data_IF_595380538629
#
_entry.id   IF_595380538629
#
_cell.length_a   1.000
_cell.length_b   1.000
_cell.length_c   1.000
_cell.angle_alpha   90.00
_cell.angle_beta   90.00
_cell.angle_gamma   90.00
#
_symmetry.space_group_name_H-M   'P 1'
#
loop_
_entity.id
_entity.type
_entity.pdbx_description
1 polymer ?
#
# COMPACT_ATOMS: atom_id res chain seq x y z
N UNK A 1 4.10 3.03 12.55
CA UNK A 1 3.45 4.13 11.62
C UNK A 1 3.77 3.06 10.43
N UNK A 2 2.69 3.83 9.52
CA UNK A 2 2.51 3.94 7.89
C UNK A 2 1.45 4.29 7.02
N UNK A 3 2.03 4.41 5.74
CA UNK A 3 0.89 5.14 4.97
C UNK A 3 1.78 4.84 2.92
N UNK A 4 0.61 5.22 2.31
CA UNK A 4 1.05 5.25 1.38
C UNK A 4 2.61 6.01 0.54
N UNK A 5 2.68 6.02 -0.48
CA UNK A 5 3.76 6.56 -1.08
C UNK A 5 4.26 8.23 -0.34
N UNK A 6 3.03 9.07 -0.58
CA UNK A 6 3.26 10.31 0.46
C UNK A 6 3.73 10.21 1.56
N UNK A 7 3.53 8.80 2.44
CA UNK A 7 3.54 9.14 3.78
C UNK A 7 5.15 8.84 4.37
N UNK A 8 5.63 8.16 3.38
CA UNK A 8 6.58 7.26 3.43
C UNK A 8 8.17 8.05 2.81
N UNK A 9 7.69 8.51 1.80
CA UNK A 9 9.16 8.59 0.81
C UNK A 9 9.18 10.66 0.79
N UNK A 10 8.45 11.31 1.52
CA UNK A 10 8.45 12.88 1.92
C UNK A 10 9.77 12.81 2.57
N UNK A 11 9.99 12.11 3.64
CA UNK A 11 11.21 12.36 5.07
C UNK A 11 10.63 12.71 6.10
N UNK A 12 9.15 13.84 5.88
CA UNK A 12 8.81 14.10 6.85
C UNK A 12 7.91 13.36 8.09
N UNK A 13 8.33 12.31 8.23
CA UNK A 13 7.60 11.21 9.31
C UNK A 13 8.60 10.49 9.28
N UNK A 14 9.63 10.17 9.03
CA UNK A 14 10.78 9.07 9.17
C UNK A 14 11.07 8.94 10.23
N UNK A 15 11.59 9.65 11.50
CA UNK A 15 11.63 9.72 12.70
C UNK A 15 10.72 8.87 13.15
N UNK A 16 9.43 9.25 13.03
CA UNK A 16 8.40 8.77 13.99
C UNK A 16 8.07 7.23 13.17
N UNK A 17 8.19 7.16 12.15
CA UNK A 17 8.15 5.97 11.50
C UNK A 17 9.57 4.69 12.42
N UNK A 18 10.42 5.30 12.49
CA UNK A 18 11.55 4.72 12.54
C UNK A 18 11.47 4.22 14.35
N UNK A 19 10.97 5.30 15.36
CA UNK A 19 11.15 5.23 16.75
C UNK A 19 10.01 4.62 17.08
N UNK A 20 8.90 5.26 16.54
CA UNK A 20 7.29 4.68 17.31
C UNK A 20 7.47 3.04 16.67
N UNK A 21 7.87 2.35 15.43
CA UNK A 21 7.59 1.11 14.58
C UNK A 21 8.71 0.40 15.81
N UNK A 22 9.84 0.25 15.47
CA UNK A 22 10.86 -0.04 16.46
C UNK A 22 11.10 -0.36 18.10
N UNK A 23 10.28 0.81 18.55
CA UNK A 23 9.38 0.73 20.50
C UNK A 23 8.92 -0.62 20.28
N UNK A 24 7.54 -0.25 19.41
CA UNK A 24 6.98 -0.97 19.62
C UNK A 24 7.07 -2.94 19.52
N UNK A 25 7.86 -2.74 17.93
CA UNK A 25 8.74 -4.13 17.87
C UNK A 25 9.54 -4.95 19.05
N UNK A 26 10.42 -4.33 19.78
CA UNK A 26 11.29 -4.32 20.71
C UNK A 26 10.13 -4.26 21.59
N UNK A 27 9.32 -4.24 22.71
CA UNK A 27 8.59 -4.31 23.56
C UNK A 27 7.73 -5.42 23.77
N UNK A 28 6.50 -5.55 22.38
CA UNK A 28 6.51 -6.75 21.69
C UNK A 28 7.54 -8.20 21.76
N UNK A 29 8.71 -8.21 21.03
CA UNK A 29 9.42 -9.64 21.27
C UNK A 29 9.83 -9.58 22.53
N UNK A 30 10.02 -8.68 23.58
CA UNK A 30 10.76 -8.79 25.17
C UNK A 30 9.33 -9.77 26.08
N UNK A 31 7.90 -8.90 26.10
CA UNK A 31 7.33 -8.93 26.63
C UNK A 31 6.54 -10.70 26.30
N UNK A 32 5.97 -10.76 24.67
CA UNK A 32 5.75 -11.86 24.30
C UNK A 32 7.14 -13.36 24.98
N UNK A 33 8.49 -13.21 25.43
CA UNK A 33 9.41 -14.07 25.65
C UNK A 33 9.22 -13.96 26.81
N UNK A 34 8.78 -12.54 28.10
CA UNK A 34 8.27 -13.05 29.37
C UNK A 34 6.81 -13.55 29.67
N UNK A 35 5.93 -13.27 28.71
CA UNK A 35 5.04 -13.79 29.12
C UNK A 35 4.55 -15.53 28.53
N UNK A 36 5.68 -16.02 28.30
CA UNK A 36 5.64 -17.27 27.46
C UNK A 36 4.63 -16.87 26.40
N UNK A 37 4.01 -16.08 25.61
CA UNK A 37 3.20 -16.34 24.29
C UNK A 37 3.51 -17.37 23.41
N UNK A 38 2.51 -18.13 23.09
CA UNK A 38 2.98 -19.63 22.59
C UNK A 38 3.08 -19.16 21.10
N UNK A 39 3.05 -18.39 20.23
CA UNK A 39 2.98 -17.88 18.91
C UNK A 39 2.82 -16.70 18.51
N UNK A 40 4.01 -15.81 17.85
CA UNK A 40 3.85 -14.60 17.58
C UNK A 40 3.99 -14.23 15.76
N UNK A 41 3.06 -13.24 15.06
CA UNK A 41 3.09 -12.75 13.98
C UNK A 41 3.61 -11.69 13.93
N UNK A 42 4.70 -11.52 12.69
CA UNK A 42 5.62 -10.22 12.42
C UNK A 42 5.00 -9.90 11.07
N UNK A 43 4.28 -8.84 10.80
CA UNK A 43 4.11 -7.85 9.38
C UNK A 43 5.45 -7.60 9.24
N UNK A 44 6.57 -8.14 8.32
CA UNK A 44 7.10 -6.99 7.56
C UNK A 44 7.03 -6.56 5.93
N UNK A 45 7.72 -6.12 5.36
CA UNK A 45 6.95 -5.68 4.31
C UNK A 45 8.32 -5.35 2.86
N UNK A 46 7.39 -5.92 1.99
CA UNK A 46 8.68 -5.91 0.53
C UNK A 46 9.33 -4.09 0.26
N UNK A 47 9.08 -3.40 1.57
CA UNK A 47 10.42 -2.40 1.25
C UNK A 47 11.17 -2.16 2.07
N UNK A 48 11.61 -3.65 2.60
CA UNK A 48 13.17 -3.68 3.39
C UNK A 48 13.92 -4.82 2.10
N UNK A 49 13.39 -4.65 0.90
CA UNK A 49 14.36 -5.07 -0.29
C UNK A 49 15.24 -4.14 -0.82
N UNK A 50 16.24 -4.38 -1.44
CA UNK A 50 17.36 -3.37 -1.55
C UNK A 50 16.95 -2.72 -2.98
N UNK A 51 17.02 -1.41 -2.85
CA UNK A 51 16.52 -0.72 -3.97
C UNK A 51 17.08 -1.19 -5.18
N UNK A 52 18.10 -1.39 -5.30
CA UNK A 52 19.17 -1.75 -6.75
C UNK A 52 18.67 -2.98 -6.93
N UNK A 53 18.23 -3.96 -6.35
CA UNK A 53 17.24 -5.29 -6.90
C UNK A 53 15.77 -4.50 -7.69
N UNK A 54 15.47 -2.83 -7.79
CA UNK A 54 14.16 -2.76 -8.35
C UNK A 54 14.01 -1.71 -9.10
N UNK A 55 15.01 -1.45 -9.51
CA UNK A 55 15.84 -0.65 -10.92
C UNK A 55 15.15 -0.73 -12.19
N UNK A 56 14.59 -2.25 -12.51
CA UNK A 56 13.94 -2.72 -13.69
C UNK A 56 12.87 -3.04 -13.47
N UNK A 57 11.66 -2.47 -14.21
CA UNK A 57 10.03 -2.05 -13.78
C UNK A 57 9.62 -3.44 -14.47
N UNK A 58 10.45 -3.84 -15.04
CA UNK A 58 10.49 -5.24 -15.82
C UNK A 58 10.44 -6.49 -15.09
N UNK A 59 11.65 -6.42 -14.21
CA UNK A 59 12.52 -8.02 -13.60
C UNK A 59 12.96 -7.18 -12.33
N UNK A 60 11.99 -6.70 -11.70
CA UNK A 60 12.28 -6.96 -10.12
C UNK A 60 12.89 -8.00 -9.59
N UNK A 61 14.21 -7.91 -8.50
CA UNK A 61 14.60 -9.06 -7.80
C UNK A 61 13.99 -9.30 -6.28
N UNK A 62 12.72 -9.66 -6.21
CA UNK A 62 12.47 -9.85 -4.64
C UNK A 62 12.20 -10.92 -4.08
N UNK A 63 13.20 -12.09 -4.26
CA UNK A 63 13.16 -13.29 -3.59
C UNK A 63 14.30 -13.15 -2.11
N UNK A 64 13.54 -13.81 -1.26
CA UNK A 64 13.86 -13.94 0.22
C UNK A 64 14.94 -13.68 0.31
N UNK A 65 16.17 -14.56 -0.62
CA UNK A 65 17.81 -14.16 -0.49
C UNK A 65 18.33 -13.37 -0.40
N UNK A 66 17.53 -12.41 -1.76
CA UNK A 66 17.92 -10.87 -1.81
C UNK A 66 17.85 -9.63 -1.15
N UNK A 67 17.70 -10.41 0.37
CA UNK A 67 17.46 -9.19 0.83
C UNK A 67 19.10 -8.48 1.40
N UNK A 68 19.66 -9.20 1.30
CA UNK A 68 21.17 -8.87 1.54
C UNK A 68 22.33 -8.70 0.38
N UNK A 69 23.23 -7.82 0.13
CA UNK A 69 23.60 -6.75 1.14
C UNK A 69 22.09 -5.93 1.22
N UNK A 70 21.81 -5.52 2.08
CA UNK A 70 20.25 -4.37 2.67
C UNK A 70 21.10 -2.87 2.36
N UNK A 71 19.91 -2.75 1.37
CA UNK A 71 19.59 -1.08 1.15
C UNK A 71 18.73 -0.80 0.87
N UNK A 72 17.52 -0.51 1.38
CA UNK A 72 16.57 -0.21 1.36
C UNK A 72 15.91 1.28 0.72
N UNK A 73 15.08 1.62 -0.03
CA UNK A 73 15.01 2.60 -0.36
C UNK A 73 14.23 3.85 0.73
N UNK A 74 13.87 3.71 1.90
CA UNK A 74 13.12 3.95 2.84
C UNK A 74 13.04 3.97 4.23
N UNK A 75 13.04 4.72 5.46
CA UNK A 75 13.33 4.65 6.64
C UNK A 75 12.64 3.53 7.23
N UNK A 76 11.26 3.37 6.72
CA UNK A 76 10.41 2.02 6.66
C UNK A 76 11.13 1.06 6.07
N UNK A 77 11.41 1.33 5.04
CA UNK A 77 12.07 -0.67 4.54
C UNK A 77 12.87 -0.84 5.87
N UNK A 78 14.25 0.22 6.34
CA UNK A 78 14.81 0.07 7.27
C UNK A 78 14.71 -0.75 8.65
N UNK A 79 13.71 0.52 9.38
CA UNK A 79 12.46 -0.09 10.31
C UNK A 79 12.21 -1.58 10.17
N UNK A 80 11.60 -2.43 9.09
CA UNK A 80 11.04 -3.51 8.84
C UNK A 80 12.05 -4.62 8.75
N UNK A 81 13.52 -4.78 8.14
CA UNK A 81 14.58 -5.00 8.13
C UNK A 81 14.94 -5.33 9.67
N UNK A 82 15.52 -4.18 10.40
CA UNK A 82 15.66 -3.80 11.46
C UNK A 82 14.70 -5.05 13.08
N UNK A 83 13.51 -5.00 12.58
CA UNK A 83 12.66 -5.46 13.37
C UNK A 83 12.36 -7.06 12.51
N UNK A 84 12.36 -7.61 11.56
CA UNK A 84 12.98 -8.75 11.41
C UNK A 84 14.13 -9.49 12.01
N UNK A 85 15.28 -8.62 12.04
CA UNK A 85 16.20 -9.21 13.05
C UNK A 85 16.30 -9.13 14.26
N UNK A 86 15.26 -7.83 14.77
CA UNK A 86 14.97 -8.55 16.44
C UNK A 86 14.26 -9.63 17.04
N UNK A 87 13.28 -10.13 15.69
CA UNK A 87 12.40 -11.38 16.00
C UNK A 87 12.87 -12.73 15.76
N UNK A 88 14.14 -12.56 14.81
CA UNK A 88 14.99 -13.22 14.58
C UNK A 88 15.99 -14.08 15.94
N UNK A 89 16.47 -12.85 16.51
CA UNK A 89 17.52 -12.87 17.34
C UNK A 89 16.73 -13.47 18.77
N UNK A 90 15.21 -13.12 18.89
CA UNK A 90 14.49 -13.56 20.25
C UNK A 90 14.05 -14.56 19.54
N UNK A 91 14.44 -15.25 18.73
CA UNK A 91 13.78 -16.76 18.57
C UNK A 91 15.23 -17.30 18.58
N UNK A 92 16.44 -17.24 18.01
CA UNK A 92 17.48 -17.76 18.28
C UNK A 92 17.74 -18.26 19.95
N UNK A 93 17.42 -16.83 20.61
CA UNK A 93 18.43 -16.63 22.05
C UNK A 93 17.13 -17.18 23.30
N UNK A 94 16.02 -16.97 22.79
CA UNK A 94 14.88 -17.27 23.82
C UNK A 94 13.67 -18.24 23.38
N UNK A 95 13.66 -18.51 22.33
CA UNK A 95 12.88 -20.03 21.54
C UNK A 95 11.42 -19.14 21.21
N UNK A 96 11.17 -17.61 20.88
CA UNK A 96 10.35 -17.22 20.65
C UNK A 96 9.64 -17.60 19.53
N UNK A 97 8.91 -18.25 19.41
CA UNK A 97 7.96 -19.23 18.55
C UNK A 97 7.24 -18.18 17.33
N UNK A 98 7.94 -17.46 16.48
CA UNK A 98 8.15 -16.72 15.67
C UNK A 98 7.33 -16.77 14.12
N UNK A 99 6.48 -15.86 13.63
CA UNK A 99 6.44 -16.42 12.06
C UNK A 99 6.65 -15.09 11.41
N UNK A 100 7.57 -14.72 10.20
CA UNK A 100 7.64 -13.47 9.78
C UNK A 100 7.24 -13.25 8.31
N UNK A 101 6.29 -12.26 7.92
CA UNK A 101 5.91 -12.49 6.71
C UNK A 101 6.58 -10.66 5.68
N UNK A 102 6.73 -10.96 4.82
CA UNK A 102 7.23 -9.80 3.76
C UNK A 102 5.62 -9.40 3.14
N UNK A 103 5.31 -8.64 3.24
CA UNK A 103 3.70 -8.37 2.75
C UNK A 103 3.71 -7.45 0.88
N UNK A 104 3.48 -7.82 0.32
CA UNK A 104 3.94 -7.24 -0.89
C UNK A 104 2.35 -6.75 -1.24
N UNK A 105 2.61 -5.25 -1.10
CA UNK A 105 0.86 -3.88 -1.34
C UNK A 105 -0.50 -5.02 -1.22
N UNK A 106 -0.45 -4.72 0.05
CA UNK A 106 -1.89 -5.93 0.33
C UNK A 106 -2.72 -4.80 0.36
N UNK A 107 -4.10 -5.00 -0.47
CA UNK A 107 -5.26 -4.32 -0.66
C UNK A 107 -6.36 -4.86 -0.48
N UNK A 108 -7.84 -3.76 -0.19
CA UNK A 108 -9.16 -4.27 -0.57
C UNK A 108 -9.82 -3.66 0.63
N UNK A 109 -11.25 -3.94 0.81
CA UNK A 109 -12.32 -2.89 1.76
C UNK A 109 -11.76 -3.21 2.74
N UNK A 110 -12.03 -2.07 3.53
CA UNK A 110 -11.89 -1.55 4.82
C UNK A 110 -10.42 -0.98 5.32
N UNK A 111 -9.93 -0.78 3.94
CA UNK A 111 -8.26 0.05 4.35
C UNK A 111 -8.97 1.50 4.26
N UNK A 112 -7.79 2.49 4.26
CA UNK A 112 -7.45 4.03 4.28
C UNK A 112 -7.96 3.95 2.85
N UNK A 113 -8.52 4.99 1.86
CA UNK A 113 -9.08 5.11 0.77
C UNK A 113 -9.02 6.45 0.47
N UNK A 114 -8.93 7.41 1.52
CA UNK A 114 -8.72 9.14 1.32
C UNK A 114 -7.84 9.51 2.56
N UNK A 115 -7.74 10.82 2.25
CA UNK A 115 -7.00 11.36 3.40
C UNK A 115 -5.08 11.36 3.30
N UNK A 116 -4.24 10.89 1.88
CA UNK A 116 -3.22 11.03 1.87
C UNK A 116 -2.63 9.92 2.34
N UNK A 117 -3.02 8.77 3.14
CA UNK A 117 -2.28 7.71 3.54
C UNK A 117 -3.09 6.44 3.14
N UNK A 118 -3.77 6.75 1.44
CA UNK A 118 -3.94 5.20 0.59
C UNK A 118 -3.39 4.76 -0.36
N UNK A 119 -3.25 3.47 -0.23
CA UNK A 119 -2.28 2.95 -1.67
C UNK A 119 -3.06 3.30 -2.97
N UNK A 120 -2.04 2.72 -3.74
CA UNK A 120 -2.71 3.03 -5.01
C UNK A 120 -3.32 2.25 -5.80
N UNK A 121 -3.93 1.28 -5.30
CA UNK A 121 -5.66 0.12 -5.58
C UNK A 121 -6.49 1.49 -5.03
N UNK A 122 -6.55 1.33 -4.13
CA UNK A 122 -7.69 2.23 -3.40
C UNK A 122 -7.73 3.94 -3.55
N UNK A 123 -6.44 4.67 -4.42
CA UNK A 123 -6.32 6.15 -5.04
C UNK A 123 -7.13 5.92 -5.74
N UNK A 124 -6.91 4.87 -6.69
CA UNK A 124 -7.66 4.48 -8.59
C UNK A 124 -8.62 4.91 -8.74
N UNK A 125 -9.22 3.42 -7.25
CA UNK A 125 -10.62 3.29 -7.36
C UNK A 125 -11.64 4.40 -7.05
N UNK A 126 -10.88 5.46 -5.86
CA UNK A 126 -11.42 6.61 -5.45
C UNK A 126 -11.53 7.83 -6.31
N UNK A 127 -10.58 7.94 -7.03
CA UNK A 127 -10.20 8.89 -8.55
C UNK A 127 -11.04 8.55 -9.49
N UNK A 128 -11.77 7.40 -9.81
CA UNK A 128 -12.64 6.77 -10.89
C UNK A 128 -13.96 6.89 -10.07
N UNK A 129 -14.53 6.65 -9.15
CA UNK A 129 -15.37 6.55 -8.33
C UNK A 129 -15.99 8.19 -7.97
N UNK A 130 -15.01 9.02 -7.98
CA UNK A 130 -15.30 10.97 -8.30
C UNK A 130 -15.44 11.58 -9.28
N UNK A 131 -14.62 10.66 -10.26
CA UNK A 131 -15.07 11.57 -11.72
C UNK A 131 -16.02 11.33 -12.68
N UNK A 132 -16.45 12.50 -13.13
CA UNK A 132 -17.36 12.51 -14.47
C UNK A 132 -17.36 11.90 -15.32
N UNK A 133 -18.34 11.86 -16.13
CA UNK A 133 -17.79 10.84 -17.78
C UNK A 133 -16.98 11.81 -18.69
N UNK A 134 -15.76 11.65 -18.81
CA UNK A 134 -15.14 12.47 -20.29
C UNK A 134 -13.93 12.90 -19.13
N UNK A 135 -13.88 12.95 -17.56
CA UNK A 135 -12.70 13.90 -16.92
C UNK A 135 -11.42 12.91 -17.01
N UNK A 136 -10.45 13.82 -16.84
CA UNK A 136 -9.38 12.87 -16.55
C UNK A 136 -8.87 12.62 -14.78
N UNK A 137 -8.19 10.89 -15.15
CA UNK A 137 -7.33 10.55 -14.01
C UNK A 137 -6.25 10.76 -14.20
N UNK A 138 -5.69 11.59 -12.56
CA UNK A 138 -4.20 11.75 -12.56
C UNK A 138 -3.47 10.48 -12.09
N UNK A 139 -2.51 10.39 -12.62
CA UNK A 139 -1.58 9.51 -11.90
C UNK A 139 -0.21 10.04 -11.88
N UNK A 140 0.42 9.76 -11.07
CA UNK A 140 1.65 10.50 -10.48
C UNK A 140 3.13 9.94 -11.09
N UNK A 141 3.82 10.71 -11.87
CA UNK A 141 4.91 10.06 -12.74
C UNK A 141 4.24 9.86 -14.24
N UNK A 142 5.38 8.98 -14.56
CA UNK A 142 5.23 8.82 -16.23
C UNK A 142 4.26 6.56 -16.36
N UNK A 143 3.38 6.85 -14.83
CA UNK A 143 3.13 5.61 -14.75
C UNK A 143 3.17 3.77 -15.28
N UNK A 144 4.95 3.92 -15.21
CA UNK A 144 5.55 2.84 -15.97
C UNK A 144 6.20 1.97 -14.71
N UNK A 145 6.03 2.44 -13.26
CA UNK A 145 6.41 1.92 -12.42
C UNK A 145 5.79 0.55 -11.75
N UNK A 146 5.97 -0.87 -11.98
CA UNK A 146 5.10 -1.31 -11.75
C UNK A 146 5.18 -2.27 -10.32
N UNK A 147 3.76 -2.68 -10.01
CA UNK A 147 3.82 -3.65 -8.57
C UNK A 147 2.93 -4.75 -8.78
N UNK A 148 3.11 -5.46 -7.78
CA UNK A 148 1.85 -6.58 -7.75
C UNK A 148 0.84 -6.40 -6.07
N UNK A 149 -0.01 -6.46 -6.33
CA UNK A 149 -1.13 -6.30 -5.34
C UNK A 149 -1.58 -7.53 -4.79
N UNK A 150 -1.83 -7.94 -3.48
CA UNK A 150 -2.40 -8.94 -2.96
C UNK A 150 -3.85 -8.46 -2.10
N UNK A 151 -4.84 -9.46 -2.69
CA UNK A 151 -6.26 -8.85 -2.34
C UNK A 151 -6.22 -9.65 -0.61
N UNK A 152 -6.81 -8.57 0.13
CA UNK A 152 -7.24 -8.74 1.85
C UNK A 152 -7.33 -10.18 2.29
N UNK A 153 -8.43 -10.67 1.59
CA UNK A 153 -9.13 -12.29 1.94
C UNK A 153 -7.84 -13.43 1.68
N UNK A 154 -6.88 -13.15 0.48
CA UNK A 154 -6.14 -14.35 0.46
C UNK A 154 -4.84 -13.75 1.43
N UNK A 155 -4.58 -12.61 1.64
CA UNK A 155 -3.46 -12.18 2.50
C UNK A 155 -3.89 -12.79 3.62
N UNK A 156 -4.63 -12.56 4.34
CA UNK A 156 -5.43 -13.68 5.56
C UNK A 156 -5.44 -14.84 5.64
N UNK A 157 -5.94 -15.57 4.78
CA UNK A 157 -5.68 -16.75 4.17
C UNK A 157 -4.34 -17.62 4.37
N UNK A 158 -2.84 -16.69 3.43
CA UNK A 158 -2.11 -16.75 4.07
C UNK A 158 -1.05 -16.88 5.25
N UNK A 159 -1.66 -15.94 5.40
CA UNK A 159 -1.23 -15.41 7.56
C UNK A 159 -1.35 -16.35 8.23
N UNK A 160 -3.21 -17.32 8.34
CA UNK A 160 -3.47 -18.26 8.71
C UNK A 160 -2.73 -19.74 8.70
N UNK A 161 -2.22 -19.92 7.37
CA UNK A 161 -1.51 -21.13 6.89
C UNK A 161 -0.14 -21.03 7.60
N UNK A 162 0.65 -19.92 7.42
CA UNK A 162 1.97 -19.53 7.75
C UNK A 162 1.86 -20.00 9.43
N UNK A 163 0.93 -19.10 10.07
CA UNK A 163 1.05 -19.00 11.37
C UNK A 163 0.53 -21.15 12.01
N UNK A 164 -0.24 -22.07 11.03
CA UNK A 164 -0.45 -23.22 11.41
C UNK A 164 1.14 -23.74 11.32
N UNK A 165 1.80 -23.25 10.74
CA UNK A 165 2.79 -24.00 9.70
C UNK A 165 4.04 -23.97 10.78
N UNK A 166 5.20 -24.59 10.94
CA UNK A 166 6.44 -24.48 11.61
C UNK A 166 7.24 -23.78 11.22
N UNK A 167 7.07 -23.17 9.62
CA UNK A 167 7.67 -22.46 8.77
C UNK A 167 7.86 -21.01 9.87
N UNK A 168 9.17 -20.55 10.32
CA UNK A 168 9.65 -19.44 10.90
C UNK A 168 9.78 -17.93 10.17
N UNK A 169 10.02 -18.14 9.02
CA UNK A 169 10.64 -16.79 7.55
C UNK A 169 11.37 -16.62 7.63
N UNK A 170 12.03 -15.32 7.58
CA UNK A 170 10.94 -14.67 6.24
C UNK A 170 10.38 -15.08 5.24
N UNK A 171 9.31 -15.01 5.02
CA UNK A 171 8.74 -15.10 3.27
C UNK A 171 7.82 -14.26 2.80
N UNK A 172 7.87 -13.87 1.65
CA UNK A 172 7.02 -12.95 1.08
C UNK A 172 5.77 -13.65 0.81
N UNK A 173 4.81 -12.54 1.05
CA UNK A 173 3.22 -12.84 1.27
C UNK A 173 2.87 -12.06 0.06
N UNK A 174 2.45 -12.08 -1.20
CA UNK A 174 2.39 -11.01 -2.44
C UNK A 174 1.47 -11.95 -3.75
N UNK A 175 1.51 -10.93 -4.35
CA UNK A 175 0.66 -11.51 -5.83
C UNK A 175 1.89 -11.39 -6.67
N UNK A 176 2.05 -12.29 -7.86
CA UNK A 176 3.03 -12.60 -8.57
C UNK A 176 2.63 -11.73 -10.06
N UNK A 177 0.93 -11.36 -10.13
CA UNK A 177 0.72 -10.82 -10.97
C UNK A 177 0.90 -8.87 -10.81
N UNK A 178 2.33 -8.60 -11.58
CA UNK A 178 2.95 -7.31 -11.93
C UNK A 178 1.88 -6.52 -13.11
N UNK A 179 1.15 -5.39 -12.82
CA UNK A 179 0.82 -4.41 -13.43
C UNK A 179 1.42 -2.91 -13.30
N UNK A 180 2.11 -2.09 -14.18
CA UNK A 180 2.04 -0.85 -14.29
C UNK A 180 1.17 0.49 -13.47
N UNK A 181 1.57 1.15 -12.62
CA UNK A 181 0.13 1.82 -12.44
C UNK A 181 -0.85 2.57 -13.17
N UNK A 182 -0.50 3.06 -14.77
CA UNK A 182 -1.49 2.72 -15.80
C UNK A 182 -2.15 1.88 -15.75
N UNK A 183 -1.90 0.59 -15.96
CA UNK A 183 -2.37 -0.42 -16.15
C UNK A 183 -3.68 -0.69 -14.78
N UNK A 184 -3.21 -0.39 -13.70
CA UNK A 184 -4.01 -0.22 -12.75
C UNK A 184 -5.32 0.36 -12.26
N UNK A 185 -5.32 1.67 -13.34
CA UNK A 185 -5.71 2.73 -13.45
C UNK A 185 -6.97 2.80 -14.45
N UNK A 186 -6.27 1.76 -15.45
CA UNK A 186 -7.08 1.66 -16.73
C UNK A 186 -8.13 0.45 -16.03
N UNK A 187 -7.38 -0.88 -15.32
CA UNK A 187 -8.38 -1.77 -14.45
C UNK A 187 -9.82 -1.06 -13.78
N UNK A 188 -9.45 0.12 -12.93
CA UNK A 188 -10.36 0.79 -12.40
C UNK A 188 -11.15 1.45 -13.06
N UNK A 189 -10.86 2.26 -14.34
CA UNK A 189 -11.51 2.74 -15.31
C UNK A 189 -12.45 1.97 -16.09
N UNK A 190 -11.65 0.55 -16.51
CA UNK A 190 -12.93 -0.72 -17.19
C UNK A 190 -14.01 -1.40 -15.98
N UNK A 191 -13.48 -1.45 -14.35
CA UNK A 191 -14.63 -1.69 -13.64
C UNK A 191 -16.07 -0.89 -13.79
N UNK A 192 -15.78 0.57 -13.64
CA UNK A 192 -16.95 1.63 -13.18
C UNK A 192 -17.06 1.76 -15.01
N UNK A 193 -17.06 1.44 -15.90
CA UNK A 193 -17.89 1.93 -17.11
C UNK A 193 -17.64 3.00 -17.83
N UNK A 194 -16.93 3.72 -16.98
CA UNK A 194 -17.33 5.52 -17.47
C UNK A 194 -15.95 5.79 -18.38
N UNK A 195 -16.08 6.60 -19.38
CA UNK A 195 -15.08 7.24 -20.22
C UNK A 195 -14.16 8.07 -19.70
N UNK A 196 -13.35 7.62 -18.91
CA UNK A 196 -12.22 8.73 -18.77
C UNK A 196 -10.85 8.26 -19.25
N UNK A 197 -9.71 9.33 -19.10
CA UNK A 197 -8.45 8.88 -20.04
C UNK A 197 -7.66 9.40 -18.34
N UNK A 198 -6.15 8.60 -18.78
CA UNK A 198 -5.23 8.77 -18.00
C UNK A 198 -4.57 10.30 -18.05
N UNK A 199 -4.08 10.76 -16.95
CA UNK A 199 -3.36 12.43 -17.04
C UNK A 199 -1.88 11.70 -16.92
N UNK A 200 -0.74 10.82 -16.46
CA UNK A 200 0.64 11.34 -16.30
C UNK A 200 0.92 12.83 -15.81
N UNK A 201 1.02 13.01 -14.68
CA UNK A 201 1.91 14.06 -13.90
C UNK A 201 3.49 14.06 -13.55
N UNK A 202 3.93 14.44 -14.68
CA UNK A 202 5.33 14.34 -14.04
C UNK A 202 6.50 15.60 -14.50
N UNK A 203 7.44 15.00 -13.55
CA UNK A 203 8.47 16.22 -13.39
C UNK A 203 7.77 17.50 -12.82
N UNK A 204 8.59 18.80 -13.42
CA UNK A 204 7.70 20.36 -13.27
C UNK A 204 6.57 20.64 -13.09
N UNK A 205 5.72 19.52 -13.62
CA UNK A 205 3.91 19.90 -13.61
C UNK A 205 3.56 19.42 -12.26
N UNK A 206 4.70 18.35 -11.99
CA UNK A 206 4.05 17.47 -10.42
C UNK A 206 4.70 18.40 -9.37
N UNK A 207 5.85 19.56 -9.52
CA UNK A 207 6.48 20.43 -8.55
C UNK A 207 5.67 21.35 -8.59
N UNK A 208 5.09 21.89 -9.62
CA UNK A 208 4.05 23.44 -9.98
C UNK A 208 2.80 23.18 -9.00
N UNK A 209 2.28 21.95 -9.17
CA UNK A 209 1.17 21.31 -8.79
C UNK A 209 1.21 21.11 -7.20
N UNK A 210 2.13 20.37 -6.48
CA UNK A 210 2.26 19.83 -4.99
C UNK A 210 3.09 20.42 -4.26
N UNK A 211 4.06 20.91 -4.80
CA UNK A 211 5.47 22.12 -4.34
C UNK A 211 6.15 20.84 -3.91
N UNK A 212 6.33 19.60 -3.99
CA UNK A 212 7.08 18.73 -4.14
C UNK A 212 7.78 17.50 -5.55
N UNK A 213 8.89 17.15 -4.64
CA UNK A 213 9.16 16.13 -6.01
C UNK A 213 8.33 15.46 -5.71
N UNK A 214 7.69 14.24 -7.29
CA UNK A 214 7.10 13.10 -7.11
C UNK A 214 7.71 11.77 -6.33
N UNK A 215 6.71 11.48 -5.39
CA UNK A 215 7.22 10.61 -4.59
C UNK A 215 7.00 9.21 -5.24
N UNK A 216 7.93 8.75 -5.86
CA UNK A 216 7.53 7.10 -7.14
C UNK A 216 8.00 5.58 -6.05
N UNK A 217 9.09 6.04 -5.51
CA UNK A 217 9.70 5.17 -5.11
C UNK A 217 10.36 4.17 -6.12
N UNK A 218 10.61 3.01 -5.90
CA UNK A 218 11.53 1.84 -6.40
C UNK A 218 10.79 1.79 -8.05
N UNK A 219 11.10 1.70 -9.29
CA UNK A 219 11.16 1.59 -10.71
C UNK A 219 9.93 0.40 -10.57
N UNK A 220 10.49 -0.83 -10.29
CA UNK A 220 10.14 -2.24 -10.18
C UNK A 220 9.79 -2.93 -8.65
N UNK A 221 8.61 -3.55 -8.26
CA UNK A 221 8.44 -4.86 -6.84
C UNK A 221 7.32 -5.32 -7.70
N UNK A 222 7.74 -6.65 -7.15
CA UNK A 222 6.79 -7.77 -7.29
C UNK A 222 7.42 -8.86 -5.97
N UNK A 223 6.43 -9.93 -5.87
CA UNK A 223 6.67 -10.94 -4.97
C UNK A 223 6.91 -11.79 -5.28
N UNK A 224 8.10 -12.83 -5.15
CA UNK A 224 8.35 -14.09 -5.32
C UNK A 224 8.10 -15.25 -4.68
N UNK A 225 7.33 -15.73 -4.88
CA UNK A 225 6.03 -16.94 -3.59
C UNK A 225 6.67 -18.26 -3.95
N UNK A 226 7.91 -18.56 -4.90
CA UNK A 226 8.43 -19.96 -4.84
C UNK A 226 8.43 -20.58 -3.40
N UNK A 227 9.16 -19.36 -2.35
CA UNK A 227 9.03 -20.31 -0.95
C UNK A 227 8.28 -20.03 -0.30
N UNK A 228 7.54 -19.78 -0.47
CA UNK A 228 6.24 -19.77 0.06
C UNK A 228 5.49 -20.87 -0.13
N UNK A 229 5.21 -21.47 -1.76
CA UNK A 229 4.84 -22.37 -2.20
C UNK A 229 5.51 -23.72 -1.38
N UNK A 230 6.91 -23.22 -1.63
CA UNK A 230 7.87 -24.54 -1.42
C UNK A 230 7.12 -25.35 0.24
N UNK A 231 7.66 -24.00 1.06
CA UNK A 231 7.04 -23.97 2.57
C UNK A 231 5.83 -24.79 3.46
N UNK A 232 5.00 -24.05 2.29
CA UNK A 232 3.27 -24.13 3.30
C UNK A 232 2.27 -24.62 1.97
N UNK A 233 2.75 -25.27 0.65
CA UNK A 233 1.54 -25.85 -0.39
C UNK A 233 0.90 -25.02 -0.53
N UNK A 234 0.87 -23.70 -0.90
CA UNK A 234 -0.30 -22.79 -1.07
C UNK A 234 0.18 -21.95 -2.15
N UNK A 235 -0.96 -21.50 -2.70
CA UNK A 235 -0.54 -20.43 -3.68
C UNK A 235 -1.95 -19.25 -4.11
N UNK A 236 -1.69 -17.56 -4.10
CA UNK A 236 -2.48 -17.42 -4.49
C UNK A 236 -3.31 -17.60 -5.86
N UNK A 237 -4.43 -17.37 -5.44
CA UNK A 237 -5.32 -17.77 -6.92
C UNK A 237 -6.03 -16.44 -7.21
N UNK A 238 -6.47 -15.52 -6.94
CA UNK A 238 -7.42 -14.63 -7.12
C UNK A 238 -6.55 -13.99 -8.26
N UNK A 239 -7.51 -13.29 -8.96
CA UNK A 239 -6.77 -12.02 -9.85
C UNK A 239 -7.02 -11.05 -9.18
N UNK A 240 -6.17 -9.67 -9.90
CA UNK A 240 -6.29 -8.34 -9.32
C UNK A 240 -7.42 -7.67 -9.54
N UNK A 241 -7.95 -8.14 -10.95
CA UNK A 241 -9.14 -7.64 -10.98
C UNK A 241 -10.14 -7.82 -10.04
N UNK A 242 -10.04 -8.84 -9.70
CA UNK A 242 -11.89 -9.52 -9.12
C UNK A 242 -11.70 -8.55 -7.56
N UNK A 243 -10.23 -8.38 -7.01
CA UNK A 243 -9.64 -7.74 -5.65
C UNK A 243 -9.95 -6.63 -5.97
N UNK A 244 -9.83 -5.83 -7.20
CA UNK A 244 -10.00 -4.32 -7.73
C UNK A 244 -11.38 -3.96 -7.70
N UNK A 245 -12.37 -5.19 -8.11
CA UNK A 245 -14.14 -4.40 -8.30
C UNK A 245 -14.24 -4.63 -7.35
N UNK A 246 -14.31 -5.75 -5.99
CA UNK A 246 -14.43 -5.08 -4.22
C UNK A 246 -14.07 -4.33 -4.13
N UNK A 247 -12.81 -3.85 -4.42
CA UNK A 247 -12.59 -2.53 -3.61
C UNK A 247 -12.94 -1.51 -4.13
N UNK A 248 -13.13 -1.34 -5.32
CA UNK A 248 -14.34 0.13 -6.04
C UNK A 248 -15.43 0.08 -5.62
N UNK A 249 -16.28 -1.11 -5.37
CA UNK A 249 -17.55 -0.99 -5.17
C UNK A 249 -17.83 -1.03 -3.96
N UNK A 250 -16.69 -0.95 -2.81
CA UNK A 250 -16.53 -0.74 -1.61
C UNK A 250 -16.57 0.56 -1.24
N UNK A 251 -15.57 1.00 -2.19
CA UNK A 251 -14.93 2.75 -2.28
C UNK A 251 -16.35 3.50 -2.48
N UNK A 252 -16.91 3.00 -3.68
CA UNK A 252 -17.86 3.69 -4.16
C UNK A 252 -19.10 3.42 -3.27
N UNK A 253 -19.58 2.68 -2.51
CA UNK A 253 -20.36 3.00 -1.30
C UNK A 253 -20.32 4.15 -0.42
N UNK A 254 -18.49 3.95 0.59
CA UNK A 254 -18.17 4.93 0.96
C UNK A 254 -18.41 6.49 0.52
N UNK A 255 -18.24 6.75 -0.66
CA UNK A 255 -18.19 7.98 -1.02
C UNK A 255 -19.84 8.42 -1.57
N UNK A 256 -20.70 7.75 -1.64
CA UNK A 256 -21.84 7.89 -1.97
C UNK A 256 -22.45 8.45 -0.28
N UNK A 257 -21.98 7.54 0.69
CA UNK A 257 -22.90 7.31 2.16
C UNK A 257 -21.74 9.06 2.65
N UNK A 258 -20.59 9.09 1.93
CA UNK A 258 -20.01 10.41 2.84
C UNK A 258 -20.74 11.68 2.03
N UNK A 259 -21.43 11.74 0.74
CA UNK A 259 -21.78 12.57 0.33
C UNK A 259 -23.34 12.69 0.71
N UNK A 260 -23.96 11.77 0.71
CA UNK A 260 -25.27 12.02 1.77
C UNK A 260 -25.04 12.49 3.07
N UNK A 261 -24.44 11.75 3.94
CA UNK A 261 -24.62 12.51 5.07
C UNK A 261 -23.60 13.53 5.25
N UNK A 262 -22.93 14.36 4.65
CA UNK A 262 -21.96 15.43 4.68
C UNK A 262 -23.06 16.65 4.79
N UNK A 263 -22.73 17.63 6.11
CA UNK A 263 -23.87 18.94 6.06
C UNK A 263 -23.33 19.96 4.50
N UNK A 264 -23.06 20.01 3.75
CA UNK A 264 -22.76 20.64 2.62
C UNK A 264 -23.50 21.93 2.37
N UNK A 265 -22.81 23.03 2.94
CA UNK A 265 -22.92 24.70 2.44
C UNK A 265 -22.35 24.64 1.36
N UNK A 266 -23.66 25.15 0.87
CA UNK A 266 -23.40 26.13 -0.95
C UNK A 266 -23.83 27.73 -0.98
N UNK A 267 -22.72 27.82 -1.68
CA UNK A 267 -22.06 29.45 -2.05
C UNK A 267 -22.16 29.70 -2.97
N UNK A 268 -22.58 30.72 -3.63
CA UNK A 268 -22.47 31.41 -5.12
C UNK A 268 -22.48 32.72 -4.87
N UNK A 269 -21.21 33.72 -4.94
CA UNK A 269 -20.61 34.97 -4.72
C UNK A 269 -21.03 35.62 -6.24
N UNK A 270 -21.91 34.77 -6.95
CA UNK A 270 -21.75 35.84 -8.41
C UNK A 270 -23.66 35.74 -8.97
N UNK A 271 -23.99 35.12 -7.83
CA UNK A 271 -25.91 34.95 -8.19
C UNK A 271 -26.18 34.11 -8.95
N UNK A 272 -25.74 32.96 -8.84
CA UNK A 272 -25.29 31.78 -9.25
C UNK A 272 -25.13 31.44 -10.72
N UNK A 273 -24.09 31.97 -11.33
CA UNK A 273 -23.34 31.45 -12.06
C UNK A 273 -22.00 30.84 -12.05
N UNK A 274 -21.84 30.68 -11.00
CA UNK A 274 -20.91 29.87 -10.02
C UNK A 274 -21.07 29.38 -9.22
N UNK A 275 -21.11 27.91 -8.62
CA UNK A 275 -21.72 27.78 -7.40
C UNK A 275 -20.48 26.77 -6.86
N UNK A 276 -20.26 26.75 -5.50
CA UNK A 276 -19.00 26.29 -4.58
C UNK A 276 -19.89 25.70 -3.59
N UNK A 277 -19.54 23.69 -3.04
CA UNK A 277 -20.06 23.42 -2.40
C UNK A 277 -18.53 23.52 -1.44
N UNK A 278 -18.99 23.28 0.38
CA UNK A 278 -17.92 22.97 1.18
C UNK A 278 -19.05 22.33 2.51
N UNK A 279 -17.65 21.43 3.10
CA UNK A 279 -18.24 21.10 4.30
C UNK A 279 -18.66 22.20 5.17
N UNK A 280 -19.71 22.02 6.35
CA UNK A 280 -20.12 22.53 7.46
C UNK A 280 -18.83 23.75 7.99
N UNK A 281 -18.21 22.98 8.59
CA UNK A 281 -16.97 23.32 9.07
C UNK A 281 -15.77 23.37 8.68
N UNK A 282 -15.66 23.34 7.52
CA UNK A 282 -14.76 23.15 6.17
C UNK A 282 -14.28 24.94 5.25
N UNK A 283 -13.10 25.36 5.41
CA UNK A 283 -13.37 26.83 4.44
C UNK A 283 -12.82 26.43 3.26
N UNK A 284 -12.66 25.04 2.85
CA UNK A 284 -12.24 24.31 1.49
C UNK A 284 -13.32 24.35 0.86
N UNK A 285 -13.50 25.50 -0.19
CA UNK A 285 -14.62 24.92 -1.01
C UNK A 285 -14.61 24.46 -2.97
N UNK A 286 -15.27 23.87 -3.42
CA UNK A 286 -15.46 23.11 -3.65
C UNK A 286 -15.91 23.30 -5.42
N UNK A 287 -16.28 24.43 -6.08
CA UNK A 287 -16.43 24.24 -7.21
C UNK A 287 -17.46 22.91 -7.91
N UNK A 288 -18.86 23.52 -8.47
CA UNK A 288 -19.27 22.62 -8.85
C UNK A 288 -20.38 22.85 -10.39
#
# INVERSE_FOLDING_TARGET
DMGGALYIFTGEHDADVMYNSAMINLNVARECVKKKVGKVFYSSSACMYPEHNQLDPNNPNCEESSAYPANPDSEYGWEKLFSERVFLSFHRNYGLNVRIARFHNIFGPQGTWKGGREKSPAAMCRKVVEAKEGDEIEVWGDGRQTRSFLYVDECVEAVLRLMNSEFTGPVNIGSEEMVSINELANIAINISGKNLKIKNLIGDDFVKKYGFKCPLGVKGRNSDNRLYKEKIGWEVSQPLEIGMRKTYSWIKSQVDDYELNTPWIYESPDGGKTVYKREAQSTKKIKI
#
